data_IF_540685433917
#
_entry.id   IF_540685433917
#
_cell.length_a   1.000
_cell.length_b   1.000
_cell.length_c   1.000
_cell.angle_alpha   90.00
_cell.angle_beta   90.00
_cell.angle_gamma   90.00
#
_symmetry.space_group_name_H-M   'P 1'
#
loop_
_entity.id
_entity.type
_entity.pdbx_description
1 polymer ?
#
# COMPACT_ATOMS: atom_id res chain seq x y z
N UNK A 1 -30.64 -10.61 9.32
CA UNK A 1 -30.37 -9.32 9.53
C UNK A 1 -29.77 -8.59 8.32
N UNK A 2 -30.36 -7.83 7.89
CA UNK A 2 -29.82 -7.17 6.66
C UNK A 2 -28.98 -6.12 6.85
N UNK A 3 -27.55 -6.42 6.57
CA UNK A 3 -26.39 -5.34 7.01
C UNK A 3 -26.62 -4.71 5.69
N UNK A 4 -27.06 -3.36 5.51
CA UNK A 4 -27.23 -2.36 4.50
C UNK A 4 -25.70 -1.70 4.53
N UNK A 5 -25.73 -1.70 3.12
CA UNK A 5 -24.06 -1.80 2.32
C UNK A 5 -24.12 -0.59 1.68
N UNK A 6 -23.53 0.98 2.67
CA UNK A 6 -23.94 2.10 2.34
C UNK A 6 -23.25 2.62 1.54
N UNK A 7 -23.82 2.83 0.41
CA UNK A 7 -23.62 3.73 -0.79
C UNK A 7 -22.56 4.37 -1.05
N UNK A 8 -22.15 5.28 -0.06
CA UNK A 8 -20.77 6.15 0.18
C UNK A 8 -19.35 4.64 -0.05
N UNK A 9 -19.43 4.18 0.75
CA UNK A 9 -18.77 3.04 0.95
C UNK A 9 -18.21 2.49 -0.43
N UNK A 10 -18.88 2.30 -1.60
CA UNK A 10 -18.61 1.98 -2.77
C UNK A 10 -18.12 3.35 -3.96
N UNK A 11 -18.91 4.25 -3.22
CA UNK A 11 -18.10 5.80 -3.98
C UNK A 11 -16.63 5.59 -3.66
N UNK A 12 -16.53 5.63 -2.78
CA UNK A 12 -15.06 5.75 -2.00
C UNK A 12 -14.54 5.16 -2.72
N UNK A 13 -14.34 3.60 -2.38
CA UNK A 13 -13.48 2.51 -3.07
C UNK A 13 -13.70 3.08 -4.67
N UNK A 14 -14.41 3.22 -5.35
CA UNK A 14 -14.40 3.30 -6.94
C UNK A 14 -13.80 4.84 -7.11
N UNK A 15 -14.07 6.19 -6.28
CA UNK A 15 -12.76 7.14 -6.19
C UNK A 15 -11.14 6.95 -6.41
N UNK A 16 -11.36 5.84 -5.65
CA UNK A 16 -9.80 5.34 -5.11
C UNK A 16 -9.40 4.53 -6.65
N UNK A 17 -9.96 3.61 -6.56
CA UNK A 17 -9.48 2.58 -8.11
C UNK A 17 -9.72 3.77 -9.37
N UNK A 18 -10.45 4.58 -9.21
CA UNK A 18 -10.09 5.90 -10.14
C UNK A 18 -9.00 6.59 -10.11
N UNK A 19 -8.51 7.16 -8.70
CA UNK A 19 -7.27 7.80 -8.46
C UNK A 19 -6.31 6.82 -9.34
N UNK A 20 -6.26 5.47 -8.41
CA UNK A 20 -5.40 4.48 -8.93
C UNK A 20 -4.92 4.31 -10.30
N UNK A 21 -6.46 3.90 -10.78
CA UNK A 21 -5.91 3.95 -12.28
C UNK A 21 -5.44 5.34 -13.30
N UNK A 22 -6.04 6.34 -12.72
CA UNK A 22 -5.26 7.77 -12.70
C UNK A 22 -3.98 7.76 -12.72
N UNK A 23 -3.38 7.64 -11.80
CA UNK A 23 -1.67 7.80 -11.97
C UNK A 23 -1.05 6.47 -12.40
N UNK A 24 -1.32 5.15 -12.87
CA UNK A 24 -0.98 4.67 -13.47
C UNK A 24 -1.00 5.57 -14.56
N UNK A 25 -1.65 5.81 -14.95
CA UNK A 25 -2.32 6.61 -16.45
C UNK A 25 -1.12 7.29 -17.05
N UNK A 26 -1.18 8.46 -15.87
CA UNK A 26 -0.19 9.44 -16.36
C UNK A 26 1.55 8.93 -15.82
N UNK A 27 1.76 8.13 -16.02
CA UNK A 27 3.36 7.22 -15.51
C UNK A 27 3.42 6.69 -17.06
N UNK A 28 2.66 6.18 -17.68
CA UNK A 28 2.65 5.49 -19.14
C UNK A 28 3.06 6.98 -20.45
N UNK A 29 2.78 7.85 -20.11
CA UNK A 29 3.23 8.93 -21.10
C UNK A 29 4.34 9.53 -21.05
N UNK A 30 5.05 9.25 -22.02
CA UNK A 30 6.47 9.97 -21.36
C UNK A 30 6.30 11.18 -22.86
N UNK A 31 5.25 11.62 -22.88
CA UNK A 31 5.54 12.77 -24.19
C UNK A 31 4.14 13.48 -23.01
N UNK A 32 4.64 14.96 -22.94
CA UNK A 32 3.81 16.08 -22.46
C UNK A 32 3.09 16.49 -23.33
N UNK A 33 2.19 16.02 -24.32
CA UNK A 33 1.11 16.60 -25.21
C UNK A 33 -0.48 15.99 -25.62
N UNK A 34 -0.49 15.09 -24.94
CA UNK A 34 -2.01 14.34 -24.93
C UNK A 34 -2.78 14.62 -24.11
N UNK A 35 -3.37 15.83 -23.66
CA UNK A 35 -4.64 15.83 -22.66
C UNK A 35 -5.28 14.66 -23.03
N UNK A 36 -5.25 13.87 -22.09
CA UNK A 36 -5.59 12.38 -21.83
C UNK A 36 -6.83 12.85 -22.01
N UNK A 37 -8.15 12.63 -22.74
CA UNK A 37 -9.45 12.67 -23.20
C UNK A 37 -10.31 11.55 -22.19
N UNK A 38 -10.28 11.64 -21.10
CA UNK A 38 -10.98 11.40 -19.87
C UNK A 38 -12.55 10.46 -20.62
N UNK A 39 -13.49 10.67 -21.65
CA UNK A 39 -14.38 9.95 -22.41
C UNK A 39 -13.72 8.79 -23.14
N UNK A 40 -12.57 7.94 -23.06
CA UNK A 40 -11.99 7.14 -24.06
C UNK A 40 -11.63 5.83 -23.13
N UNK A 41 -11.26 6.31 -21.47
CA UNK A 41 -10.91 5.06 -20.45
C UNK A 41 -12.23 4.64 -19.97
N UNK A 42 -13.41 5.21 -20.26
CA UNK A 42 -14.82 4.18 -19.61
C UNK A 42 -15.15 2.82 -20.40
N UNK A 43 -14.62 2.69 -21.22
CA UNK A 43 -15.03 1.37 -22.40
C UNK A 43 -14.74 0.39 -22.04
N UNK A 44 -13.47 0.01 -20.87
CA UNK A 44 -12.96 -1.75 -20.43
C UNK A 44 -12.95 -1.87 -19.07
N UNK A 45 -14.31 -1.18 -18.40
CA UNK A 45 -14.24 -1.70 -16.72
C UNK A 45 -14.83 -2.86 -16.75
N UNK A 46 -13.93 -4.08 -17.08
CA UNK A 46 -14.59 -5.71 -16.76
C UNK A 46 -14.86 -5.64 -14.95
N UNK A 47 -16.49 -5.43 -14.98
CA UNK A 47 -16.31 -5.48 -13.13
C UNK A 47 -16.04 -6.98 -13.02
N UNK A 48 -14.80 -6.68 -12.07
CA UNK A 48 -14.49 -7.32 -11.35
C UNK A 48 -15.17 -7.44 -9.79
N UNK A 49 -15.67 -8.50 -9.88
CA UNK A 49 -17.09 -8.85 -8.88
C UNK A 49 -16.41 -8.92 -7.52
N UNK A 50 -16.28 -7.45 -6.68
CA UNK A 50 -15.87 -7.23 -5.20
C UNK A 50 -15.50 -8.63 -4.47
N UNK A 51 -14.95 -9.20 -3.79
CA UNK A 51 -14.44 -10.33 -2.98
C UNK A 51 -14.85 -9.61 -1.91
N UNK A 52 -16.02 -9.64 -1.45
CA UNK A 52 -16.54 -8.75 0.02
C UNK A 52 -15.86 -9.75 1.27
N UNK A 53 -16.00 -10.85 1.58
CA UNK A 53 -15.18 -11.02 2.99
C UNK A 53 -13.53 -11.18 2.76
N UNK A 54 -12.94 -11.20 1.33
CA UNK A 54 -11.40 -10.40 1.64
C UNK A 54 -11.41 -9.34 2.10
N UNK A 55 -12.19 -8.48 1.31
CA UNK A 55 -12.15 -6.59 1.88
C UNK A 55 -12.20 -6.58 3.39
N UNK A 56 -13.52 -7.75 3.95
CA UNK A 56 -13.73 -7.23 5.02
C UNK A 56 -12.40 -8.24 5.98
N UNK A 57 -11.80 -9.25 5.50
CA UNK A 57 -11.05 -9.92 6.24
C UNK A 57 -9.29 -8.84 6.23
N UNK A 58 -9.06 -8.60 4.91
CA UNK A 58 -8.28 -7.25 4.77
C UNK A 58 -8.34 -6.01 6.07
N UNK A 59 -9.29 -5.77 6.01
CA UNK A 59 -9.62 -4.38 6.75
C UNK A 59 -9.85 -4.71 7.89
N UNK A 60 -10.10 -5.71 8.36
CA UNK A 60 -9.73 -6.21 10.16
C UNK A 60 -8.22 -6.17 10.42
N UNK A 61 -7.50 -6.78 9.34
CA UNK A 61 -6.23 -7.05 9.69
C UNK A 61 -5.11 -5.47 9.64
N UNK A 62 -6.13 -4.64 8.80
CA UNK A 62 -5.23 -3.25 8.60
C UNK A 62 -5.76 -2.39 9.78
N UNK A 63 -6.74 -2.88 10.95
CA UNK A 63 -7.19 -2.16 11.54
C UNK A 63 -6.65 -2.53 13.13
N UNK A 64 -6.15 -3.89 13.08
CA UNK A 64 -5.45 -4.34 13.88
C UNK A 64 -4.27 -4.37 13.76
N UNK A 65 -3.58 -3.75 12.84
CA UNK A 65 -2.02 -3.44 12.88
C UNK A 65 -2.03 -2.08 13.66
N UNK A 66 -3.25 -0.84 13.03
CA UNK A 66 -3.26 0.32 13.53
C UNK A 66 -3.01 0.52 14.77
N UNK A 67 -3.95 -0.61 15.57
CA UNK A 67 -4.56 -0.47 16.95
C UNK A 67 -3.04 -0.92 17.61
N UNK A 68 -2.50 -1.73 16.63
CA UNK A 68 -0.66 -2.69 17.36
C UNK A 68 0.36 -1.13 17.40
N UNK A 69 0.21 -0.65 16.46
CA UNK A 69 1.12 0.46 16.01
C UNK A 69 0.76 2.39 17.10
N UNK A 70 -0.56 1.72 17.66
CA UNK A 70 -0.95 3.30 18.34
C UNK A 70 -0.56 2.65 19.27
N UNK A 71 -1.21 1.83 20.29
CA UNK A 71 -0.66 1.45 21.39
C UNK A 71 0.82 1.31 21.64
N UNK A 72 1.76 0.56 20.80
CA UNK A 72 2.61 0.65 20.84
C UNK A 72 3.66 2.04 20.78
N UNK A 73 2.88 3.04 20.05
CA UNK A 73 3.50 4.82 20.36
C UNK A 73 2.66 4.99 21.34
N UNK A 74 2.21 4.38 22.27
CA UNK A 74 1.66 5.16 23.63
C UNK A 74 0.60 6.06 23.09
N UNK A 75 0.07 5.81 21.84
CA UNK A 75 -1.28 6.41 21.87
C UNK A 75 -2.76 6.03 22.84
N UNK A 76 -3.68 7.06 22.80
CA UNK A 76 -4.93 6.41 23.44
C UNK A 76 -6.03 6.00 22.58
N UNK A 77 -5.66 4.41 22.36
CA UNK A 77 -6.98 3.95 21.59
C UNK A 77 -8.04 3.82 22.22
N UNK A 78 -8.51 4.02 23.33
CA UNK A 78 -10.29 4.04 23.90
C UNK A 78 -10.65 5.29 23.84
N UNK A 79 -10.08 6.33 24.32
CA UNK A 79 -10.31 7.64 23.56
C UNK A 79 -10.70 7.99 22.46
N UNK A 80 -9.56 7.33 21.58
CA UNK A 80 -10.01 7.63 20.07
C UNK A 80 -11.26 6.46 19.47
N UNK A 81 -11.27 5.62 20.02
CA UNK A 81 -12.33 4.68 19.34
C UNK A 81 -13.66 4.99 19.51
N UNK A 82 -13.39 5.96 21.04
CA UNK A 82 -14.87 6.61 21.65
C UNK A 82 -15.02 7.55 21.03
N UNK A 83 -14.56 8.67 20.40
CA UNK A 83 -14.29 9.62 19.38
C UNK A 83 -14.98 8.97 18.21
N UNK A 84 -14.64 7.96 17.94
CA UNK A 84 -14.99 7.80 16.39
C UNK A 84 -16.34 7.09 16.52
N UNK A 85 -17.07 6.29 17.62
CA UNK A 85 -18.21 6.10 18.22
C UNK A 85 -19.63 7.23 18.22
N UNK A 86 -19.43 8.29 19.16
CA UNK A 86 -20.03 9.12 19.59
C UNK A 86 -20.18 10.28 18.74
N UNK A 87 -19.72 10.56 17.34
CA UNK A 87 -19.92 11.82 16.73
C UNK A 87 -20.98 11.44 15.49
N UNK A 88 -22.10 12.15 15.28
CA UNK A 88 -23.08 12.37 14.68
C UNK A 88 -22.86 13.24 13.03
N UNK A 89 -22.42 13.96 13.47
CA UNK A 89 -21.41 14.75 12.22
C UNK A 89 -20.55 14.18 11.65
N UNK A 90 -20.33 14.12 9.99
CA UNK A 90 -20.04 13.89 9.28
C UNK A 90 -18.76 14.45 8.71
N UNK A 91 -18.46 16.08 9.12
CA UNK A 91 -16.97 16.42 9.40
C UNK A 91 -16.74 16.31 10.71
N UNK A 92 -16.93 16.33 11.69
CA UNK A 92 -16.77 15.54 13.00
C UNK A 92 -15.93 14.36 12.71
N UNK A 93 -16.75 13.52 12.21
CA UNK A 93 -15.80 11.93 11.81
C UNK A 93 -14.76 11.69 10.89
N UNK A 94 -15.63 12.29 9.95
CA UNK A 94 -14.01 12.13 8.31
C UNK A 94 -12.80 12.64 9.62
N UNK A 95 -12.86 14.06 10.29
CA UNK A 95 -11.50 14.09 11.41
C UNK A 95 -11.37 13.36 12.28
N UNK A 96 -11.85 12.27 12.95
CA UNK A 96 -11.58 11.27 13.79
C UNK A 96 -11.21 10.25 13.18
N UNK A 97 -11.99 10.02 12.20
CA UNK A 97 -10.78 9.27 11.07
C UNK A 97 -9.43 9.05 10.74
N UNK A 98 -9.75 10.50 10.34
CA UNK A 98 -7.91 10.87 10.06
C UNK A 98 -7.36 10.92 10.75
N UNK A 99 -7.54 11.05 12.06
CA UNK A 99 -6.57 11.41 13.12
C UNK A 99 -6.44 9.83 13.67
N UNK A 100 -7.79 8.98 13.30
CA UNK A 100 -7.40 8.07 13.74
C UNK A 100 -6.39 6.65 13.04
N UNK A 101 -5.79 7.43 12.21
CA UNK A 101 -5.07 6.82 11.00
C UNK A 101 -3.75 7.69 11.18
N UNK A 102 -3.64 8.54 11.54
CA UNK A 102 -2.46 9.08 11.73
C UNK A 102 -1.51 8.91 12.74
N UNK A 103 -0.46 7.87 12.21
CA UNK A 103 0.10 6.98 12.79
C UNK A 103 1.52 7.43 12.86
N UNK A 104 1.78 8.53 11.96
CA UNK A 104 3.18 8.97 11.22
C UNK A 104 3.87 7.27 11.55
N UNK A 105 3.98 6.54 10.44
CA UNK A 105 4.39 5.74 9.50
C UNK A 105 6.07 5.65 9.37
N UNK A 106 6.49 5.17 9.92
CA UNK A 106 7.82 4.86 9.47
C UNK A 106 7.87 2.76 8.84
N UNK A 107 9.29 2.95 8.56
CA UNK A 107 9.47 1.74 8.11
C UNK A 107 9.15 0.36 9.17
N UNK A 108 8.85 0.46 9.94
CA UNK A 108 8.85 -0.50 10.96
C UNK A 108 7.31 -0.81 10.91
N UNK A 109 6.14 0.28 11.24
CA UNK A 109 5.03 0.43 10.97
C UNK A 109 4.45 0.31 9.74
N UNK A 110 5.11 0.69 8.75
CA UNK A 110 4.58 0.29 7.47
C UNK A 110 4.74 -1.10 7.07
N UNK A 111 5.43 -1.47 7.56
CA UNK A 111 5.91 -3.50 7.67
C UNK A 111 4.68 -4.20 8.35
N UNK A 112 4.76 -3.71 9.56
CA UNK A 112 3.42 -4.21 10.51
C UNK A 112 2.20 -4.02 10.04
N UNK A 113 1.74 -2.67 8.78
CA UNK A 113 0.26 -2.18 8.10
C UNK A 113 0.20 -3.41 7.05
N UNK A 114 1.49 -3.34 6.29
CA UNK A 114 1.58 -3.92 4.95
C UNK A 114 1.15 -5.39 5.16
N UNK A 115 1.92 -6.28 6.85
CA UNK A 115 1.61 -7.67 7.06
C UNK A 115 0.52 -8.07 7.24
N UNK A 116 -0.31 -6.70 8.05
CA UNK A 116 -1.77 -7.31 8.71
C UNK A 116 -3.07 -7.52 7.70
N UNK A 117 -2.61 -6.40 7.01
CA UNK A 117 -3.60 -6.02 5.63
C UNK A 117 -3.16 -7.30 4.65
N UNK A 118 -2.27 -7.71 4.48
CA UNK A 118 -1.74 -8.89 3.35
C UNK A 118 -2.52 -10.48 4.24
N UNK A 119 -1.96 -10.76 5.93
CA UNK A 119 -2.44 -11.81 6.01
C UNK A 119 -3.98 -11.89 6.57
N UNK A 120 -4.69 -10.55 7.06
CA UNK A 120 -6.14 -10.37 6.52
C UNK A 120 -7.04 -10.88 5.47
N UNK A 121 -6.40 -10.20 4.20
CA UNK A 121 -6.68 -10.55 2.61
C UNK A 121 -6.71 -12.00 2.79
N UNK A 122 -5.19 -12.59 2.85
CA UNK A 122 -5.16 -14.31 2.92
C UNK A 122 -6.35 -15.16 3.22
N UNK A 123 -6.05 -14.66 4.97
CA UNK A 123 -6.90 -15.01 6.00
C UNK A 123 -8.76 -15.32 5.09
N UNK A 124 -9.05 -13.85 4.51
CA UNK A 124 -10.35 -13.95 3.75
C UNK A 124 -10.43 -15.05 2.41
N UNK A 125 -9.39 -14.89 1.78
CA UNK A 125 -9.73 -15.16 0.52
C UNK A 125 -9.03 -16.87 0.85
N UNK A 126 -8.78 -17.26 1.76
CA UNK A 126 -8.46 -18.89 2.19
C UNK A 126 -9.75 -19.15 2.44
N UNK A 127 -10.48 -18.79 3.53
CA UNK A 127 -11.31 -19.07 3.78
C UNK A 127 -12.81 -19.07 2.74
N UNK A 128 -12.79 -18.21 1.73
CA UNK A 128 -13.61 -18.19 0.87
C UNK A 128 -13.32 -19.09 -0.39
N UNK A 129 -12.35 -19.78 -0.70
CA UNK A 129 -11.56 -19.91 -1.75
C UNK A 129 -10.54 -20.95 -1.58
N UNK A 130 -10.33 -21.71 -0.96
CA UNK A 130 -9.48 -23.26 -0.47
C UNK A 130 -8.67 -23.09 -1.64
N UNK A 131 -8.93 -24.21 -2.85
CA UNK A 131 -8.91 -24.53 -4.50
C UNK A 131 -7.66 -23.74 -4.17
N UNK A 132 -7.37 -22.53 -4.58
CA UNK A 132 -6.41 -21.29 -4.94
C UNK A 132 -5.84 -20.74 -3.98
N UNK A 133 -5.79 -21.54 -3.02
CA UNK A 133 -4.67 -21.22 -1.60
C UNK A 133 -3.39 -20.61 -2.11
N UNK A 134 -2.92 -21.78 -2.64
CA UNK A 134 -1.35 -21.72 -3.11
C UNK A 134 -0.86 -20.12 -4.12
N UNK A 135 -2.25 -20.20 -4.67
CA UNK A 135 -2.00 -18.82 -5.67
C UNK A 135 -2.22 -17.16 -4.71
N UNK A 136 -2.85 -17.47 -3.44
CA UNK A 136 -2.81 -16.40 -2.81
C UNK A 136 -1.75 -16.29 -1.96
N UNK A 137 -1.01 -17.07 -1.60
CA UNK A 137 -0.11 -17.23 -0.79
C UNK A 137 1.05 -16.64 -1.66
N UNK A 138 1.25 -17.09 -2.91
CA UNK A 138 2.63 -16.88 -3.50
C UNK A 138 2.23 -15.18 -3.88
N UNK A 139 1.06 -14.55 -4.05
CA UNK A 139 0.50 -13.04 -4.02
C UNK A 139 0.59 -12.52 -2.98
N UNK A 140 0.74 -13.02 -2.10
CA UNK A 140 1.04 -12.15 -0.60
C UNK A 140 2.29 -12.01 -0.60
N UNK A 141 3.13 -13.34 -0.70
CA UNK A 141 4.25 -13.37 -0.81
C UNK A 141 5.48 -12.17 -1.87
N UNK A 142 4.89 -12.11 -2.62
CA UNK A 142 5.14 -11.02 -4.06
C UNK A 142 4.50 -9.15 -3.15
N UNK A 143 3.05 -9.64 -2.52
CA UNK A 143 2.94 -7.76 -2.27
C UNK A 143 3.80 -7.70 -1.05
N UNK A 144 4.00 -8.29 0.17
CA UNK A 144 4.87 -8.35 1.35
C UNK A 144 6.64 -8.10 0.47
N UNK A 145 6.99 -9.11 -0.12
CA UNK A 145 8.51 -8.12 -0.48
C UNK A 145 8.40 -7.16 -1.28
N UNK A 146 7.23 -6.70 -2.09
CA UNK A 146 7.07 -5.00 -2.89
C UNK A 146 7.18 -3.96 -1.90
N UNK A 147 6.82 -4.36 -0.93
CA UNK A 147 6.28 -3.30 0.11
C UNK A 147 7.51 -3.42 0.79
N UNK A 148 8.31 -4.21 1.62
CA UNK A 148 9.37 -4.50 2.38
C UNK A 148 10.63 -4.17 1.57
N UNK A 149 10.81 -5.03 0.90
CA UNK A 149 12.36 -4.62 -0.17
C UNK A 149 13.20 -3.22 -0.34
N UNK A 150 12.20 -2.73 -0.93
CA UNK A 150 12.20 -1.29 -1.21
C UNK A 150 12.17 -0.03 -0.40
N UNK A 151 10.79 -0.13 0.24
CA UNK A 151 10.88 0.65 1.53
C UNK A 151 11.82 0.84 2.76
N UNK A 152 13.07 -0.53 2.81
CA UNK A 152 14.04 -0.67 3.88
C UNK A 152 15.44 -0.59 3.23
N UNK A 153 15.21 -0.80 1.88
CA UNK A 153 16.75 -0.26 0.54
C UNK A 153 16.57 1.21 0.61
N UNK A 154 15.18 2.05 0.60
CA UNK A 154 15.47 3.25 1.02
C UNK A 154 15.73 3.66 2.32
N UNK A 155 15.06 3.41 3.45
CA UNK A 155 15.38 3.85 4.50
C UNK A 155 17.21 3.77 4.62
N UNK A 156 17.48 2.19 4.16
CA UNK A 156 19.50 2.16 4.45
C UNK A 156 19.87 2.80 3.70
N UNK A 157 19.51 3.54 2.84
CA UNK A 157 20.44 4.23 1.95
C UNK A 157 19.87 6.00 2.24
N UNK A 158 19.07 5.97 2.52
CA UNK A 158 18.68 7.87 3.24
C UNK A 158 19.64 7.62 4.67
N UNK A 159 19.69 6.61 5.20
CA UNK A 159 20.27 6.84 6.61
C UNK A 159 22.07 6.66 6.58
N UNK A 160 22.50 6.24 5.23
CA UNK A 160 23.85 6.60 4.73
C UNK A 160 23.97 7.61 4.65
N UNK A 161 23.41 8.08 3.23
CA UNK A 161 23.50 9.74 3.10
C UNK A 161 23.49 10.66 4.01
N UNK A 162 22.59 10.52 5.41
CA UNK A 162 22.56 11.22 6.82
C UNK A 162 23.94 11.13 7.67
N UNK A 163 24.52 9.63 7.65
CA UNK A 163 25.58 9.55 8.23
C UNK A 163 26.95 10.03 7.26
N UNK A 164 27.22 10.16 5.82
CA UNK A 164 28.14 10.95 4.92
C UNK A 164 28.37 11.82 5.48
N UNK A 165 27.79 12.47 6.24
CA UNK A 165 28.03 14.12 6.48
C UNK A 165 28.20 15.19 5.33
N UNK A 166 27.59 14.73 4.42
CA UNK A 166 27.85 16.15 2.90
C UNK A 166 27.59 17.29 3.47
N UNK A 167 28.83 17.97 3.72
CA UNK A 167 28.38 19.65 3.85
C UNK A 167 27.63 20.67 3.62
N UNK A 168 27.25 20.11 2.03
CA UNK A 168 26.66 20.69 1.49
C UNK A 168 24.92 20.42 1.21
N UNK A 169 23.57 21.45 1.46
CA UNK A 169 22.90 21.05 1.85
C UNK A 169 22.08 20.67 0.11
N UNK A 170 22.83 21.35 -0.97
CA UNK A 170 22.56 20.90 -2.09
C UNK A 170 22.36 19.64 -3.17
N UNK A 171 23.37 18.84 -2.62
CA UNK A 171 24.11 17.84 -2.86
C UNK A 171 24.18 16.69 -1.93
N UNK A 172 23.77 17.25 -0.64
CA UNK A 172 22.57 16.38 0.30
C UNK A 172 21.45 16.23 -0.33
N UNK A 173 20.49 17.12 -0.50
CA UNK A 173 19.24 16.73 -1.38
C UNK A 173 19.48 15.80 -2.64
N UNK A 174 20.11 16.06 -3.74
CA UNK A 174 20.30 15.24 -4.78
C UNK A 174 20.87 13.72 -4.04
N UNK A 175 21.81 13.78 -3.08
CA UNK A 175 21.17 12.39 -2.60
C UNK A 175 20.77 11.55 -1.65
N UNK A 176 20.21 12.17 -1.15
CA UNK A 176 18.60 11.63 -1.17
C UNK A 176 17.69 11.41 -1.87
N UNK A 177 17.29 12.41 -3.25
CA UNK A 177 16.62 11.73 -3.64
C UNK A 177 16.95 10.69 -4.80
N UNK A 178 18.43 10.67 -5.03
CA UNK A 178 19.21 9.28 -5.89
C UNK A 178 19.22 7.87 -4.82
N UNK A 179 19.32 7.72 -3.61
CA UNK A 179 18.93 6.76 -2.72
C UNK A 179 17.33 6.67 -2.55
N UNK A 180 16.74 7.11 -2.73
CA UNK A 180 15.20 6.93 -3.14
C UNK A 180 14.77 6.25 -4.18
N UNK A 181 15.24 6.98 -5.49
CA UNK A 181 15.12 6.60 -6.53
C UNK A 181 15.55 5.22 -6.98
N UNK A 182 17.19 4.68 -6.10
CA UNK A 182 17.76 3.57 -6.84
C UNK A 182 17.32 2.72 -5.35
N UNK A 183 16.71 3.05 -4.21
CA UNK A 183 16.16 2.02 -3.72
C UNK A 183 14.72 1.86 -3.76
N UNK A 184 14.18 2.14 -4.52
CA UNK A 184 12.75 1.90 -5.15
C UNK A 184 12.83 1.24 -6.37
N UNK A 185 13.32 1.69 -7.39
CA UNK A 185 14.08 1.29 -8.83
C UNK A 185 15.05 -0.52 -8.87
N UNK A 186 16.23 -0.34 -7.61
CA UNK A 186 16.63 -1.26 -7.20
C UNK A 186 16.36 -2.23 -6.15
N UNK A 187 14.70 -1.84 -5.19
CA UNK A 187 14.30 -2.98 -4.46
C UNK A 187 13.60 -3.48 -5.40
N UNK A 188 12.64 -3.04 -6.04
CA UNK A 188 11.75 -3.63 -7.08
C UNK A 188 12.11 -4.94 -7.78
N UNK A 189 13.46 -4.61 -8.57
CA UNK A 189 14.17 -5.70 -9.33
C UNK A 189 14.59 -6.85 -8.31
N UNK A 190 15.27 -6.45 -6.74
CA UNK A 190 15.11 -7.05 -5.63
C UNK A 190 13.95 -7.86 -5.27
N UNK A 191 13.46 -7.58 -5.11
CA UNK A 191 11.80 -7.85 -4.54
C UNK A 191 11.63 -8.93 -5.16
N UNK A 192 10.92 -8.58 -6.67
CA UNK A 192 10.50 -9.53 -7.52
C UNK A 192 11.66 -11.02 -7.88
N UNK A 193 12.95 -10.59 -7.81
CA UNK A 193 13.39 -12.04 -7.30
C UNK A 193 13.30 -12.96 -6.30
N UNK A 194 13.66 -12.35 -5.34
CA UNK A 194 13.13 -12.53 -3.91
C UNK A 194 12.07 -13.27 -3.59
N UNK A 195 10.69 -12.64 -4.28
CA UNK A 195 9.48 -13.15 -4.10
C UNK A 195 9.51 -14.39 -4.81
N UNK A 196 10.07 -14.67 -6.43
CA UNK A 196 10.11 -15.46 -7.10
C UNK A 196 10.73 -16.90 -6.16
N UNK A 197 12.16 -16.43 -5.92
CA UNK A 197 12.62 -17.38 -5.40
C UNK A 197 11.75 -18.17 -4.04
N UNK A 198 11.08 -17.01 -3.22
CA UNK A 198 10.40 -17.69 -1.77
C UNK A 198 9.37 -18.45 -2.76
N UNK A 199 9.31 -17.95 -3.48
CA UNK A 199 7.75 -18.92 -3.80
C UNK A 199 7.85 -20.38 -4.41
N UNK A 200 9.39 -20.41 -5.23
CA UNK A 200 9.42 -21.51 -6.34
C UNK A 200 10.03 -22.43 -5.14
N UNK A 201 10.77 -22.07 -3.57
CA UNK A 201 10.96 -22.83 -3.02
C UNK A 201 10.15 -23.37 -1.90
N UNK A 202 9.54 -22.57 -1.08
CA UNK A 202 8.54 -22.69 -0.13
C UNK A 202 7.33 -22.89 -0.44
N UNK A 203 6.82 -22.15 -1.59
CA UNK A 203 4.74 -22.09 -1.52
C UNK A 203 4.31 -23.28 -2.67
N UNK A 204 5.47 -23.60 -3.76
CA UNK A 204 5.46 -24.18 -4.93
C UNK A 204 6.68 -25.01 -5.69
N UNK A 205 7.26 -26.28 -5.44
CA UNK A 205 8.56 -26.86 -5.56
C UNK A 205 8.47 -27.21 -6.94
N UNK A 206 7.26 -27.05 -7.60
CA UNK A 206 7.49 -27.70 -8.97
C UNK A 206 6.89 -26.50 -10.36
N UNK A 207 6.64 -25.30 -9.84
CA UNK A 207 5.94 -24.01 -10.79
C UNK A 207 6.92 -23.41 -11.16
N UNK A 208 7.55 -23.34 -12.93
CA UNK A 208 8.16 -22.42 -13.30
C UNK A 208 7.16 -21.26 -13.52
N UNK A 209 6.56 -20.71 -12.65
CA UNK A 209 5.33 -19.50 -12.70
C UNK A 209 6.12 -18.41 -12.15
N UNK A 210 7.45 -17.15 -13.45
CA UNK A 210 7.99 -16.71 -13.79
C UNK A 210 7.41 -15.08 -13.83
N UNK A 211 6.93 -15.05 -12.78
CA UNK A 211 6.06 -13.41 -12.68
C UNK A 211 7.34 -12.48 -13.99
N UNK A 212 6.91 -11.98 -14.92
CA UNK A 212 7.95 -11.28 -15.94
C UNK A 212 8.19 -9.97 -15.32
N UNK A 213 9.34 -9.46 -15.27
CA UNK A 213 8.96 -7.98 -14.38
C UNK A 213 8.77 -6.80 -15.66
N UNK A 214 7.51 -6.53 -14.78
CA UNK A 214 7.05 -5.20 -14.91
C UNK A 214 6.99 -4.25 -14.70
N UNK A 215 8.90 -4.10 -15.31
CA UNK A 215 9.93 -2.98 -15.11
C UNK A 215 8.93 -1.25 -15.64
N UNK A 216 7.82 -1.66 -16.88
CA UNK A 216 7.07 -0.75 -17.01
C UNK A 216 5.53 -0.03 -15.70
N UNK A 217 5.63 -1.30 -15.05
CA UNK A 217 4.27 -0.73 -13.94
C UNK A 217 5.02 -0.45 -12.58
N UNK A 218 6.42 -0.73 -12.50
CA UNK A 218 7.30 0.09 -11.65
C UNK A 218 7.62 1.08 -11.53
N UNK A 219 6.72 2.02 -12.51
CA UNK A 219 7.42 3.66 -12.63
C UNK A 219 5.70 3.84 -11.87
N UNK A 220 6.31 4.28 -10.65
CA UNK A 220 5.37 5.11 -9.16
C UNK A 220 3.95 4.25 -9.25
N UNK A 221 3.90 3.40 -8.63
CA UNK A 221 2.28 2.49 -8.29
C UNK A 221 2.08 3.55 -6.89
N UNK A 222 0.91 3.93 -6.78
CA UNK A 222 0.65 5.32 -5.81
C UNK A 222 1.03 4.39 -4.15
N UNK A 223 1.40 3.10 -4.17
CA UNK A 223 2.18 2.47 -2.68
C UNK A 223 3.60 2.88 -2.83
N UNK A 224 4.24 2.97 -3.86
CA UNK A 224 6.19 3.14 -3.95
C UNK A 224 6.10 4.88 -3.77
N UNK A 225 5.09 5.44 -4.63
CA UNK A 225 5.16 7.02 -4.63
C UNK A 225 5.05 7.45 -3.01
N UNK A 226 4.26 6.68 -2.19
CA UNK A 226 3.92 7.56 -0.91
C UNK A 226 5.38 7.22 -0.06
N UNK A 227 5.83 5.61 -0.24
CA UNK A 227 6.75 5.20 0.56
C UNK A 227 8.16 6.11 0.09
N UNK A 228 8.07 6.24 -1.18
CA UNK A 228 9.04 7.68 -1.20
C UNK A 228 9.07 9.02 -0.05
N UNK A 229 8.07 9.66 -0.35
CA UNK A 229 7.45 10.99 0.09
C UNK A 229 7.28 10.72 1.50
N UNK A 230 7.22 9.56 2.46
CA UNK A 230 7.11 9.50 3.71
C UNK A 230 8.45 9.53 4.01
N UNK A 231 9.08 8.34 3.30
CA UNK A 231 10.52 7.87 4.07
C UNK A 231 11.81 9.17 3.10
N UNK A 232 11.69 9.64 2.33
CA UNK A 232 12.74 11.12 1.82
C UNK A 232 12.28 12.21 2.59
N UNK A 233 10.75 12.30 2.61
CA UNK A 233 10.43 13.79 3.22
C UNK A 233 9.04 13.78 3.57
N UNK A 234 9.09 13.49 5.02
CA UNK A 234 8.49 13.23 6.14
C UNK A 234 7.60 14.84 6.35
N UNK A 235 8.13 15.65 6.62
CA UNK A 235 7.63 16.81 6.68
C UNK A 235 6.73 17.15 5.66
N UNK A 236 7.25 16.71 4.54
CA UNK A 236 6.11 17.00 3.40
C UNK A 236 5.18 16.33 3.09
N UNK A 237 5.11 14.60 3.50
CA UNK A 237 3.95 13.45 3.61
C UNK A 237 3.41 13.86 4.47
N UNK A 238 3.63 14.86 6.02
CA UNK A 238 2.36 15.11 6.74
C UNK A 238 1.58 16.26 6.40
N UNK A 239 2.38 17.06 5.39
CA UNK A 239 1.53 18.34 5.69
C UNK A 239 0.74 17.98 3.93
N UNK A 240 0.86 16.86 3.67
CA UNK A 240 -0.12 16.63 2.23
C UNK A 240 -0.89 15.74 2.76
N UNK A 241 -0.97 14.79 4.12
CA UNK A 241 -1.80 14.06 4.67
C UNK A 241 -1.21 12.66 4.14
N UNK A 242 -0.01 12.30 3.87
CA UNK A 242 0.34 11.32 2.98
C UNK A 242 0.24 9.99 3.79
N UNK A 243 0.77 10.55 5.08
CA UNK A 243 0.70 9.39 6.42
C UNK A 243 -0.72 8.66 6.84
N UNK A 244 -1.71 9.54 6.70
CA UNK A 244 -2.76 9.13 7.09
C UNK A 244 -3.72 8.31 6.30
N UNK A 245 -2.86 8.45 4.83
CA UNK A 245 -3.90 7.01 3.56
C UNK A 245 -2.91 6.30 3.23
N UNK A 246 -1.89 5.95 4.22
CA UNK A 246 -1.03 4.90 4.39
C UNK A 246 -1.73 3.44 4.43
N UNK A 247 -2.40 3.29 5.50
CA UNK A 247 -3.39 2.29 6.50
C UNK A 247 -4.10 2.20 4.47
N UNK A 248 -4.70 2.71 4.05
CA UNK A 248 -5.48 2.72 2.87
C UNK A 248 -4.88 1.72 1.99
N UNK A 249 -3.67 2.58 1.40
CA UNK A 249 -2.92 1.65 0.33
C UNK A 249 -2.53 0.52 1.32
N UNK A 250 -2.43 -0.05 1.90
CA UNK A 250 -2.00 -1.36 2.26
C UNK A 250 -3.56 -2.32 2.35
N UNK A 251 -4.48 -1.35 2.54
CA UNK A 251 -5.53 -2.55 2.07
C UNK A 251 -5.57 -3.07 0.37
N UNK A 252 -4.86 -2.50 -0.20
CA UNK A 252 -5.31 -3.06 -1.83
C UNK A 252 -4.12 -4.47 -1.58
N UNK A 253 -3.06 -4.04 -0.96
CA UNK A 253 -1.94 -5.29 -1.29
C UNK A 253 -2.64 -6.31 -0.69
N UNK A 254 -3.23 -6.07 0.89
CA UNK A 254 -4.06 -7.06 1.24
C UNK A 254 -5.07 -7.85 0.42
N UNK A 255 -5.99 -7.01 -0.19
CA UNK A 255 -7.13 -7.46 -1.39
C UNK A 255 -6.52 -8.13 -2.19
N UNK A 256 -5.68 -7.47 -2.64
CA UNK A 256 -4.60 -8.67 -4.02
C UNK A 256 -4.62 -9.64 -3.61
N UNK A 257 -3.62 -9.77 -2.81
CA UNK A 257 -3.23 -11.12 -2.16
C UNK A 257 -4.42 -12.34 -1.90
N UNK A 258 -5.68 -11.82 -1.37
CA UNK A 258 -6.73 -12.97 -1.02
C UNK A 258 -7.58 -12.89 -2.12
N UNK A 259 -7.56 -12.17 -3.41
CA UNK A 259 -8.61 -12.09 -4.08
C UNK A 259 -8.11 -12.91 -5.62
N UNK A 260 -6.84 -13.99 -5.26
CA UNK A 260 -6.22 -14.68 -6.35
C UNK A 260 -6.78 -15.12 -6.67
N UNK A 261 -7.03 -15.99 -8.03
CA UNK A 261 -7.63 -17.92 -8.27
C UNK A 261 -6.61 -18.31 -8.97
#
# INVERSE_FOLDING_TARGET
MYITTNPVNQELFKNFEAARIWSNNIVATKDAKDIVDISSTKKEIKKEKLNLPVLCATTIGTLASVLFIRKYQGMSIKNDLMKLSRSNDIKTNFKNITNFFDINPKLKEMLILSTGSILGGLAGGIITDKENTKNKVKEGVYQFTNVAVPASLVTGLLNLVEKSKISNPRTTQIAKIGAVVTGIGGGMAISTRLSNKINNSIVDNNAQSKRSIKLKDGIMQIDDASIALILGWPKLAAKLCVDKIVPLLFLTCGYEAGKQK
#
